data_IF_605554697435
#
_entry.id   IF_605554697435
#
_cell.length_a   1.000
_cell.length_b   1.000
_cell.length_c   1.000
_cell.angle_alpha   90.00
_cell.angle_beta   90.00
_cell.angle_gamma   90.00
#
_symmetry.space_group_name_H-M   'P 1'
#
loop_
_entity.id
_entity.type
_entity.pdbx_description
1 polymer ?
#
# COMPACT_ATOMS: atom_id res chain seq x y z
N UNK A 1 -4.29 7.23 -23.77
CA UNK A 1 -4.16 6.87 -22.63
C UNK A 1 -4.77 5.59 -21.71
N UNK A 2 -4.58 4.91 -21.23
CA UNK A 2 -5.40 3.85 -21.28
C UNK A 2 -5.81 4.45 -19.68
N UNK A 3 -7.65 3.96 -19.58
CA UNK A 3 -8.07 5.14 -18.40
C UNK A 3 -8.95 3.85 -17.61
N UNK A 4 -8.33 2.56 -17.95
CA UNK A 4 -8.86 1.30 -17.38
C UNK A 4 -7.17 0.64 -16.26
N UNK A 5 -8.20 0.25 -15.18
CA UNK A 5 -6.76 -0.31 -14.21
C UNK A 5 -7.58 -1.92 -14.10
N UNK A 6 -6.65 -2.74 -14.03
CA UNK A 6 -6.75 -4.08 -13.52
C UNK A 6 -7.11 -4.71 -12.37
N UNK A 7 -8.62 -4.73 -11.67
CA UNK A 7 -8.70 -4.66 -10.45
C UNK A 7 -9.41 -5.89 -10.00
N UNK A 8 -9.00 -6.84 -8.58
CA UNK A 8 -9.12 -8.10 -8.42
C UNK A 8 -10.28 -7.53 -7.65
N UNK A 9 -11.15 -6.70 -6.97
CA UNK A 9 -12.05 -6.65 -5.77
C UNK A 9 -12.71 -5.30 -5.63
N UNK A 10 -13.20 -4.61 -4.94
CA UNK A 10 -13.66 -3.58 -4.79
C UNK A 10 -14.97 -3.92 -3.41
N UNK A 11 -14.87 -3.55 -2.63
CA UNK A 11 -15.55 -4.10 -1.40
C UNK A 11 -15.47 -2.91 -0.26
N UNK A 12 -16.43 -2.67 0.45
CA UNK A 12 -16.42 -1.61 1.68
C UNK A 12 -16.14 -2.49 2.98
N UNK A 13 -15.49 -2.26 3.87
CA UNK A 13 -15.19 -2.63 4.95
C UNK A 13 -14.54 -1.57 6.30
N UNK A 14 -14.57 -2.35 7.45
CA UNK A 14 -13.62 -1.61 8.71
C UNK A 14 -11.88 -1.84 8.36
N UNK A 15 -11.37 -0.59 8.47
CA UNK A 15 -10.02 -1.09 8.14
C UNK A 15 -9.58 -1.36 9.23
N UNK A 16 -8.39 -2.38 9.20
CA UNK A 16 -8.16 -3.19 10.47
C UNK A 16 -6.89 -2.78 11.06
N UNK A 17 -5.92 -2.10 10.55
CA UNK A 17 -5.00 -1.72 10.87
C UNK A 17 -4.54 -0.05 10.84
N UNK A 18 -3.31 0.33 11.16
CA UNK A 18 -2.59 1.60 10.81
C UNK A 18 -3.38 3.18 11.34
N UNK A 19 -3.20 4.20 10.96
CA UNK A 19 -4.25 5.14 11.59
C UNK A 19 -5.30 5.20 11.20
N UNK A 20 -6.24 4.51 10.47
CA UNK A 20 -7.27 4.46 10.00
C UNK A 20 -8.19 3.29 10.81
N UNK A 21 -7.30 2.53 11.49
CA UNK A 21 -8.23 1.21 12.32
C UNK A 21 -9.54 1.42 12.94
N UNK A 22 -10.38 0.60 12.74
CA UNK A 22 -11.52 0.74 13.11
C UNK A 22 -12.56 1.86 12.49
N UNK A 23 -12.37 2.32 11.84
CA UNK A 23 -13.40 3.49 10.27
C UNK A 23 -13.47 2.49 9.33
N UNK A 24 -14.44 2.77 8.34
CA UNK A 24 -15.35 2.46 7.27
C UNK A 24 -14.57 2.90 6.22
N UNK A 25 -13.89 2.29 5.14
CA UNK A 25 -13.26 2.94 4.36
C UNK A 25 -13.96 1.75 2.95
N UNK A 26 -13.74 1.78 2.11
CA UNK A 26 -13.87 1.32 0.31
C UNK A 26 -12.34 0.95 0.28
N UNK A 27 -12.20 -0.36 -0.17
CA UNK A 27 -11.11 -0.83 -0.34
C UNK A 27 -11.01 -1.31 -1.88
N UNK A 28 -10.22 -0.63 -2.66
CA UNK A 28 -9.37 -1.42 -4.14
C UNK A 28 -8.16 -2.02 -4.14
N UNK A 29 -9.20 -3.02 -4.42
CA UNK A 29 -7.53 -3.99 -4.57
C UNK A 29 -7.02 -4.49 -6.38
N UNK A 30 -6.18 -3.97 -6.65
CA UNK A 30 -5.76 -4.20 -7.92
C UNK A 30 -4.77 -5.59 -8.11
N UNK A 31 -4.75 -5.74 -9.20
CA UNK A 31 -4.12 -7.28 -9.66
C UNK A 31 -2.63 -6.70 -9.90
N UNK A 32 -2.07 -7.65 -9.91
CA UNK A 32 -0.72 -7.86 -10.19
C UNK A 32 0.48 -7.42 -8.73
N UNK A 33 1.38 -8.09 -8.85
CA UNK A 33 2.38 -7.77 -7.99
C UNK A 33 4.33 -8.18 -8.63
N UNK A 34 4.65 -7.23 -8.03
CA UNK A 34 6.18 -7.28 -8.79
C UNK A 34 7.36 -8.23 -7.48
N UNK A 35 6.92 -8.32 -6.33
CA UNK A 35 7.25 -9.41 -5.34
C UNK A 35 6.29 -10.81 -5.07
N UNK A 36 7.21 -11.83 -4.61
CA UNK A 36 6.43 -13.25 -4.22
C UNK A 36 6.89 -13.82 -2.36
N UNK A 37 6.37 -12.62 -1.97
CA UNK A 37 6.29 -13.00 -0.63
C UNK A 37 6.15 -14.16 -0.25
N UNK A 38 6.74 -14.70 1.21
CA UNK A 38 6.48 -16.56 1.28
C UNK A 38 5.01 -16.31 1.99
N UNK A 39 5.17 -15.44 2.85
CA UNK A 39 3.61 -15.21 3.66
C UNK A 39 2.37 -14.55 3.17
N UNK A 40 2.54 -14.75 1.76
CA UNK A 40 1.37 -13.71 0.83
C UNK A 40 0.04 -14.33 1.23
N UNK A 41 -0.47 -13.64 1.91
CA UNK A 41 -2.10 -13.84 2.18
C UNK A 41 -3.09 -13.16 0.89
N UNK A 42 -2.59 -12.59 -0.25
CA UNK A 42 -3.17 -12.20 -1.19
C UNK A 42 -3.05 -12.24 -2.44
N UNK A 43 -2.29 -13.61 -2.53
CA UNK A 43 -1.54 -14.26 -3.38
C UNK A 43 -2.40 -14.50 -5.09
N UNK A 44 -3.74 -14.37 -4.88
CA UNK A 44 -5.04 -14.58 -5.83
C UNK A 44 -4.89 -13.39 -6.47
N UNK A 45 -4.66 -12.40 -5.97
CA UNK A 45 -4.66 -10.89 -6.50
C UNK A 45 -3.49 -10.52 -7.80
N UNK A 46 -2.52 -11.77 -8.06
CA UNK A 46 -1.07 -11.53 -8.74
C UNK A 46 -1.55 -11.88 -10.34
N UNK A 47 -2.99 -12.14 -10.10
CA UNK A 47 -3.47 -12.89 -11.76
C UNK A 47 -4.97 -12.58 -12.13
N UNK A 48 -5.90 -12.47 -10.72
CA UNK A 48 -7.05 -12.60 -10.93
C UNK A 48 -7.42 -11.21 -11.06
N UNK A 49 -8.25 -11.01 -12.09
CA UNK A 49 -9.10 -9.52 -11.95
C UNK A 49 -9.55 -9.38 -13.27
N UNK A 50 -10.17 -7.61 -13.38
CA UNK A 50 -10.97 -7.78 -14.98
C UNK A 50 -10.17 -6.34 -14.90
N UNK A 51 -10.29 -6.15 -15.83
CA UNK A 51 -10.27 -4.46 -16.35
C UNK A 51 -11.39 -3.62 -16.68
N UNK A 52 -11.25 -2.54 -15.33
CA UNK A 52 -12.21 -1.83 -15.06
C UNK A 52 -12.06 -0.22 -16.08
N UNK A 53 -13.32 0.75 -16.12
CA UNK A 53 -12.77 1.95 -16.40
C UNK A 53 -12.96 2.67 -15.09
N UNK A 54 -11.78 3.98 -15.01
CA UNK A 54 -11.78 4.62 -13.57
C UNK A 54 -12.52 5.21 -13.35
N UNK A 55 -13.54 5.22 -14.28
CA UNK A 55 -14.76 5.83 -13.72
C UNK A 55 -16.15 5.19 -12.91
N UNK A 56 -15.82 3.83 -13.28
CA UNK A 56 -16.59 2.67 -13.02
C UNK A 56 -16.17 2.31 -11.68
N UNK A 57 -14.77 2.47 -11.43
CA UNK A 57 -14.27 1.79 -10.22
C UNK A 57 -14.32 3.27 -9.32
N UNK A 58 -14.44 4.66 -9.46
CA UNK A 58 -14.88 5.67 -8.90
C UNK A 58 -16.10 5.47 -8.37
N UNK A 59 -17.13 5.16 -9.49
CA UNK A 59 -18.70 4.96 -8.68
C UNK A 59 -19.25 4.08 -7.61
N UNK A 60 -17.59 3.52 -7.44
CA UNK A 60 -18.30 2.29 -6.38
C UNK A 60 -18.03 3.06 -5.05
N UNK A 61 -17.31 3.88 -4.89
CA UNK A 61 -16.51 4.39 -3.48
C UNK A 61 -17.75 4.76 -2.87
N UNK A 62 -17.85 4.27 -1.63
CA UNK A 62 -19.18 4.55 -0.88
C UNK A 62 -18.57 5.05 -0.02
N UNK A 63 -17.00 5.09 0.89
CA UNK A 63 -17.08 6.31 2.21
C UNK A 63 -15.69 7.00 1.70
N UNK A 64 -15.87 7.96 2.51
CA UNK A 64 -14.79 9.22 2.62
C UNK A 64 -13.37 8.27 2.69
N UNK A 65 -12.93 7.56 3.24
CA UNK A 65 -11.54 6.60 2.96
C UNK A 65 -11.80 5.51 1.91
N UNK A 66 -10.60 5.67 1.63
CA UNK A 66 -10.18 5.11 0.23
C UNK A 66 -9.30 3.95 0.74
N UNK A 67 -9.06 3.02 0.64
CA UNK A 67 -7.77 1.93 1.08
C UNK A 67 -7.22 1.45 -0.21
N UNK A 68 -6.40 2.01 -1.36
CA UNK A 68 -6.01 1.28 -2.51
C UNK A 68 -4.74 0.34 -1.93
N UNK A 69 -5.06 -0.86 -2.68
CA UNK A 69 -4.21 -1.88 -2.23
C UNK A 69 -3.92 -2.44 -3.21
N UNK A 70 -3.68 -4.24 -2.95
CA UNK A 70 -3.97 -5.51 -4.00
C UNK A 70 -2.46 -6.21 -4.18
N UNK A 71 -1.44 -6.86 -4.93
CA UNK A 71 -1.04 -7.51 -4.81
C UNK A 71 0.56 -5.94 -4.55
N UNK A 72 0.35 -5.26 -5.60
CA UNK A 72 1.56 -4.05 -6.17
C UNK A 72 0.57 -3.01 -6.09
N UNK A 73 -0.30 -2.03 -5.64
CA UNK A 73 -1.20 -1.17 -6.70
C UNK A 73 0.02 0.17 -7.68
N UNK A 74 1.53 0.25 -7.24
CA UNK A 74 1.84 1.01 -7.81
C UNK A 74 2.49 -0.04 -8.94
N UNK A 75 2.39 -1.08 -9.47
CA UNK A 75 2.82 -1.91 -10.66
C UNK A 75 2.04 -0.95 -11.75
N UNK A 76 0.63 -0.38 -11.83
CA UNK A 76 -0.30 0.60 -12.54
C UNK A 76 -0.18 1.73 -12.91
N UNK A 77 -0.17 2.27 -13.57
CA UNK A 77 -0.81 3.70 -13.50
C UNK A 77 -1.91 4.03 -12.97
N UNK A 78 -1.66 4.86 -11.51
CA UNK A 78 -2.75 4.97 -10.64
C UNK A 78 -3.17 6.52 -10.70
N UNK A 79 -2.49 7.31 -11.51
CA UNK A 79 -2.65 8.70 -11.54
C UNK A 79 -4.17 9.37 -11.99
N UNK A 80 -4.52 8.25 -12.95
CA UNK A 80 -5.84 8.80 -13.15
C UNK A 80 -7.15 8.54 -11.74
N UNK A 81 -7.03 7.46 -11.33
CA UNK A 81 -8.02 7.14 -9.88
C UNK A 81 -7.63 8.24 -9.30
N UNK A 82 -6.39 8.32 -8.86
CA UNK A 82 -6.07 9.44 -7.71
C UNK A 82 -6.56 10.66 -8.21
N UNK A 83 -6.54 11.34 -9.26
CA UNK A 83 -7.29 12.66 -9.46
C UNK A 83 -9.17 12.34 -9.47
N UNK A 84 -9.26 11.56 -9.85
CA UNK A 84 -10.74 10.90 -9.57
C UNK A 84 -11.23 10.61 -8.19
N UNK A 85 -10.10 10.54 -7.18
CA UNK A 85 -10.76 10.44 -5.89
C UNK A 85 -10.37 11.97 -5.04
N UNK A 86 -10.51 12.66 -5.27
CA UNK A 86 -10.30 14.37 -4.87
C UNK A 86 -11.43 14.46 -4.06
N UNK A 87 -11.28 14.63 -2.87
CA UNK A 87 -11.86 14.97 -1.65
C UNK A 87 -12.53 13.51 -0.82
N UNK A 88 -11.62 12.43 -1.32
CA UNK A 88 -11.21 11.54 -0.61
C UNK A 88 -10.16 11.03 0.14
N UNK A 89 -9.93 10.46 1.45
CA UNK A 89 -8.52 9.98 2.37
C UNK A 89 -8.55 8.67 1.86
N UNK A 90 -7.34 8.84 0.58
CA UNK A 90 -6.57 7.48 0.26
C UNK A 90 -5.17 7.41 0.72
N UNK A 91 -5.80 6.47 1.22
CA UNK A 91 -4.26 5.32 1.54
C UNK A 91 -3.45 4.39 0.47
N UNK A 92 -2.38 4.21 0.24
CA UNK A 92 -1.69 3.58 -0.53
C UNK A 92 -1.28 2.66 0.66
N UNK A 93 -1.64 1.09 0.39
CA UNK A 93 -0.71 0.56 0.94
C UNK A 93 0.24 -0.08 -0.30
N UNK A 94 1.14 -0.44 0.18
CA UNK A 94 2.69 -0.27 -1.02
C UNK A 94 3.88 -1.11 -0.29
N UNK A 95 4.36 -2.05 -1.25
CA UNK A 95 5.38 -3.25 -0.65
C UNK A 95 6.39 -2.14 -0.11
N UNK A 96 6.99 -1.17 -0.93
CA UNK A 96 7.49 -0.45 -0.62
C UNK A 96 8.99 -0.37 -1.64
N UNK A 97 9.05 -1.32 -2.78
CA UNK A 97 9.82 -2.06 -3.43
C UNK A 97 9.59 -1.05 -4.76
N UNK A 98 8.79 0.16 -4.73
CA UNK A 98 8.48 1.29 -5.94
C UNK A 98 8.74 2.74 -5.53
N UNK A 99 9.03 3.42 -6.16
CA UNK A 99 9.36 4.87 -5.89
C UNK A 99 7.95 5.72 -5.87
N UNK A 100 7.45 6.28 -4.73
CA UNK A 100 6.33 6.66 -3.74
C UNK A 100 6.34 8.04 -3.94
N UNK A 101 7.88 8.69 -4.71
CA UNK A 101 7.81 10.40 -4.83
C UNK A 101 6.92 10.68 -5.67
N UNK A 102 6.41 10.39 -6.74
CA UNK A 102 6.05 10.85 -7.94
C UNK A 102 4.31 11.03 -7.35
N UNK A 103 3.62 10.74 -6.63
CA UNK A 103 2.54 11.01 -5.79
C UNK A 103 2.22 11.66 -4.87
N UNK A 104 3.27 12.22 -4.91
CA UNK A 104 3.32 13.23 -3.38
C UNK A 104 2.48 14.67 -3.77
N UNK A 105 2.58 14.60 -4.81
CA UNK A 105 1.61 15.82 -5.28
C UNK A 105 0.26 16.04 -4.97
N UNK A 106 -0.53 14.95 -4.72
CA UNK A 106 -1.86 14.64 -4.71
C UNK A 106 -1.81 14.41 -3.09
N UNK A 107 -2.48 15.92 -2.51
CA UNK A 107 -2.42 15.93 -0.72
C UNK A 107 -3.05 15.50 -0.01
N UNK A 108 -4.21 14.54 -0.66
CA UNK A 108 -5.20 13.78 -0.20
C UNK A 108 -4.65 12.27 -0.12
N UNK A 109 -3.35 11.98 -0.22
CA UNK A 109 -3.15 10.80 -0.61
C UNK A 109 -1.90 10.55 0.46
N UNK A 110 -1.80 9.52 1.50
CA UNK A 110 -0.76 8.70 2.04
C UNK A 110 -0.19 7.48 2.18
N UNK A 111 0.63 7.44 2.25
CA UNK A 111 1.51 6.02 2.43
C UNK A 111 1.20 4.78 3.01
N UNK A 112 0.80 3.97 3.07
CA UNK A 112 1.29 2.73 4.83
C UNK A 112 2.38 1.80 3.48
N UNK A 113 3.65 2.01 3.77
CA UNK A 113 4.93 1.86 3.21
C UNK A 113 4.93 -0.11 4.18
N UNK A 114 4.62 -1.01 3.64
CA UNK A 114 4.59 -2.03 3.96
C UNK A 114 6.31 -2.76 3.65
N UNK A 115 7.02 -2.64 5.26
CA UNK A 115 8.61 -3.20 4.64
C UNK A 115 9.00 -4.59 4.72
N UNK A 116 9.50 -5.22 3.72
CA UNK A 116 9.26 -6.93 3.45
C UNK A 116 10.60 -7.32 4.17
N UNK A 117 10.56 -8.22 5.42
CA UNK A 117 11.54 -8.21 6.26
C UNK A 117 11.90 -9.66 5.72
N UNK A 118 12.84 -10.33 6.47
CA UNK A 118 13.63 -11.07 5.68
C UNK A 118 13.08 -12.23 5.68
N UNK A 119 12.25 -12.74 6.62
CA UNK A 119 11.29 -13.80 6.24
C UNK A 119 10.09 -13.91 5.08
N UNK A 120 9.74 -12.50 4.39
CA UNK A 120 9.48 -12.29 3.39
C UNK A 120 9.88 -12.84 1.92
N UNK A 121 11.46 -13.45 2.34
CA UNK A 121 11.90 -13.87 1.13
C UNK A 121 12.41 -12.55 -0.26
N UNK A 122 11.76 -11.15 0.50
CA UNK A 122 11.44 -9.82 -0.52
C UNK A 122 12.43 -9.24 0.27
N UNK A 123 13.26 -9.24 1.16
CA UNK A 123 13.53 -8.69 1.99
C UNK A 123 14.86 -7.12 1.14
N UNK A 124 15.21 -7.51 0.11
CA UNK A 124 16.83 -7.58 -1.00
C UNK A 124 15.99 -6.79 -1.93
N UNK A 125 14.82 -6.21 -2.27
CA UNK A 125 13.76 -5.62 -3.24
C UNK A 125 13.03 -4.14 -2.89
N UNK A 126 13.59 -4.13 -1.43
CA UNK A 126 12.95 -2.47 -0.93
C UNK A 126 13.97 -1.69 -1.01
N UNK A 127 13.15 -0.30 -1.89
CA UNK A 127 14.03 0.98 -2.40
C UNK A 127 13.73 1.48 -0.88
N UNK A 128 15.53 1.91 -0.57
CA UNK A 128 15.75 2.33 0.72
C UNK A 128 15.22 4.15 0.47
N UNK A 129 15.31 4.32 -0.79
CA UNK A 129 15.07 5.62 -1.01
C UNK A 129 13.66 5.98 -0.63
N UNK A 130 12.86 5.77 -0.29
CA UNK A 130 11.16 5.68 0.23
C UNK A 130 11.32 5.64 1.49
N UNK A 131 12.36 5.11 2.56
CA UNK A 131 11.95 5.74 4.13
C UNK A 131 12.59 6.86 4.25
N UNK A 132 13.77 7.42 3.55
CA UNK A 132 13.98 8.76 4.09
C UNK A 132 13.26 9.86 3.32
N UNK A 133 11.87 9.48 2.26
CA UNK A 133 11.31 10.10 2.13
C UNK A 133 9.35 10.16 2.64
N UNK A 134 9.49 9.14 3.56
CA UNK A 134 8.67 9.27 4.38
C UNK A 134 8.24 10.32 4.95
N UNK A 135 6.73 11.13 5.21
CA UNK A 135 5.92 12.15 5.23
C UNK A 135 5.42 11.94 6.31
N UNK A 136 5.56 13.03 7.33
CA UNK A 136 4.59 12.90 8.45
C UNK A 136 3.13 11.79 8.58
N UNK A 137 2.39 12.34 7.14
CA UNK A 137 1.15 11.68 7.37
C UNK A 137 1.10 10.20 7.01
N UNK A 138 2.62 9.82 6.60
CA UNK A 138 2.72 8.50 6.02
C UNK A 138 3.02 7.46 7.27
N UNK A 139 2.61 6.13 6.80
CA UNK A 139 3.24 5.11 7.89
C UNK A 139 3.89 4.11 7.19
N UNK A 140 5.42 3.90 7.97
CA UNK A 140 5.80 2.45 7.69
C UNK A 140 5.59 1.49 8.70
N UNK A 141 5.31 0.23 7.92
CA UNK A 141 5.19 -1.13 8.70
C UNK A 141 5.75 -1.78 8.43
N UNK A 142 6.02 -2.34 9.61
CA UNK A 142 6.44 -4.27 9.78
C UNK A 142 5.95 -5.31 10.13
N UNK A 143 6.34 -5.95 9.12
CA UNK A 143 5.66 -7.79 9.32
C UNK A 143 6.61 -8.12 9.71
N UNK A 144 6.80 -8.50 11.05
CA UNK A 144 7.55 -10.12 11.76
C UNK A 144 6.89 -11.29 11.97
N UNK A 145 8.08 -12.37 11.39
CA UNK A 145 7.61 -13.27 11.73
C UNK A 145 8.34 -14.20 13.03
N UNK A 146 9.51 -13.61 13.13
CA UNK A 146 10.39 -13.94 13.95
C UNK A 146 11.85 -12.90 14.52
N UNK A 147 12.60 -13.27 15.52
CA UNK A 147 13.16 -12.49 16.11
C UNK A 147 14.46 -11.59 15.36
N UNK A 148 14.85 -12.16 14.25
CA UNK A 148 16.01 -11.48 13.24
C UNK A 148 15.04 -10.57 12.11
N UNK A 149 13.25 -11.13 11.90
CA UNK A 149 12.86 -9.64 11.50
C UNK A 149 12.97 -8.46 12.10
N UNK A 150 12.24 -9.05 13.67
CA UNK A 150 12.30 -7.10 14.57
C UNK A 150 13.99 -6.63 14.36
N UNK A 151 14.88 -7.85 15.05
CA UNK A 151 16.39 -6.56 14.90
C UNK A 151 16.28 -5.98 14.00
N UNK A 152 15.96 -6.93 12.38
CA UNK A 152 16.25 -6.11 10.83
C UNK A 152 15.44 -4.61 11.24
N UNK A 153 13.87 -4.65 11.44
CA UNK A 153 13.36 -3.50 11.91
C UNK A 153 13.96 -2.69 12.67
N UNK A 154 14.11 -3.12 13.68
CA UNK A 154 14.77 -2.10 14.74
C UNK A 154 16.27 -1.34 13.56
N UNK A 155 17.30 -2.33 13.21
CA UNK A 155 17.92 -1.62 12.14
C UNK A 155 17.47 -0.66 11.02
N UNK A 156 16.73 -0.99 10.37
CA UNK A 156 16.08 -0.12 9.44
C UNK A 156 15.62 1.10 10.30
N UNK A 157 14.63 1.26 11.39
CA UNK A 157 14.09 2.03 12.31
C UNK A 157 15.25 3.20 12.52
N UNK A 158 16.18 2.81 12.94
CA UNK A 158 17.59 3.65 13.38
C UNK A 158 18.43 3.96 12.47
N UNK A 159 18.47 3.60 11.07
CA UNK A 159 19.26 3.89 10.06
C UNK A 159 18.50 5.34 9.47
N UNK A 160 17.40 4.66 9.18
CA UNK A 160 16.21 5.86 8.34
C UNK A 160 15.50 6.82 9.14
N UNK A 161 15.63 6.51 10.55
CA UNK A 161 14.34 7.51 11.51
C UNK A 161 13.74 8.33 11.08
N UNK A 162 12.52 7.44 10.18
CA UNK A 162 11.32 7.68 9.48
C UNK A 162 10.32 8.75 10.80
N UNK A 163 9.63 10.02 10.19
CA UNK A 163 9.36 10.78 11.02
C UNK A 163 7.77 10.59 10.62
N UNK A 164 7.72 9.86 10.11
CA UNK A 164 6.04 8.89 10.03
C UNK A 164 5.94 8.53 11.58
N UNK A 165 4.76 7.64 11.81
CA UNK A 165 3.91 6.69 12.19
C UNK A 165 4.67 5.55 11.81
N UNK A 166 5.12 4.53 12.99
CA UNK A 166 5.82 2.93 12.75
C UNK A 166 5.17 2.11 13.74
N UNK A 167 4.55 1.18 13.00
CA UNK A 167 3.55 -0.10 13.24
C UNK A 167 4.32 -1.15 13.00
N UNK A 168 4.16 -2.52 14.01
CA UNK A 168 5.02 -3.69 13.92
C UNK A 168 3.59 -4.79 13.71
N UNK A 169 3.70 -5.29 12.93
CA UNK A 169 2.47 -6.45 13.08
C UNK A 169 3.10 -8.24 13.11
N UNK A 170 2.52 -8.71 13.69
CA UNK A 170 3.14 -10.05 13.56
C UNK A 170 2.50 -10.77 11.90
N UNK A 171 3.35 -11.71 11.68
CA UNK A 171 2.80 -12.54 10.47
C UNK A 171 1.66 -13.71 11.04
#
# INVERSE_FOLDING_TARGET
MNYSLCVNEIFDSIDGEGKKAGQLATFIRLCGCNLRCSYCDTAYAFNEGQHMDIADIIAQVSYPNVTLTGGEPLCQDIHALLEGLKGHSVNIETNGSMDIEPYFKYDHVWFTVDYKSLSSDMANRMLPENFEKLRPQDVLKFVVGDEADLRQALGVYRLYRPKCAVYVGAV
#
